data_IF_553018055334
#
_entry.id   IF_553018055334
#
_cell.length_a   1.000
_cell.length_b   1.000
_cell.length_c   1.000
_cell.angle_alpha   90.00
_cell.angle_beta   90.00
_cell.angle_gamma   90.00
#
_symmetry.space_group_name_H-M   'P 1'
#
loop_
_entity.id
_entity.type
_entity.pdbx_description
1 polymer ?
#
# COMPACT_ATOMS: atom_id res chain seq x y z
N UNK A 1 3.13 -25.37 66.52
CA UNK A 1 3.43 -26.75 65.03
C UNK A 1 1.90 -26.87 64.62
N UNK A 2 1.51 -26.07 63.92
CA UNK A 2 2.12 -26.28 62.25
C UNK A 2 0.64 -27.26 62.22
N UNK A 3 -0.15 -27.11 60.87
CA UNK A 3 -0.07 -25.92 59.65
C UNK A 3 -1.63 -25.78 59.35
N UNK A 4 -1.37 -24.51 58.27
CA UNK A 4 -2.73 -24.21 57.71
C UNK A 4 -2.87 -23.89 56.48
N UNK A 5 -4.08 -23.86 56.46
CA UNK A 5 -4.59 -23.61 54.92
C UNK A 5 -4.43 -24.04 53.55
N UNK A 6 -5.77 -24.75 53.01
CA UNK A 6 -5.85 -24.60 51.07
C UNK A 6 -5.35 -23.48 50.61
N UNK A 7 -5.01 -23.69 49.77
CA UNK A 7 -3.80 -23.41 48.55
C UNK A 7 -4.62 -24.13 47.63
N UNK A 8 -6.23 -23.41 46.83
CA UNK A 8 -6.51 -24.08 45.60
C UNK A 8 -6.12 -22.68 44.84
N UNK A 9 -5.13 -22.78 44.21
CA UNK A 9 -4.85 -21.48 43.25
C UNK A 9 -4.09 -21.83 42.05
N UNK A 10 -4.38 -22.00 40.96
CA UNK A 10 -3.78 -23.06 39.63
C UNK A 10 -5.32 -23.08 38.71
N UNK A 11 -5.27 -22.12 37.88
CA UNK A 11 -5.78 -22.55 36.95
C UNK A 11 -7.29 -21.46 36.34
N UNK A 12 -6.50 -20.16 36.11
CA UNK A 12 -7.23 -18.70 35.66
C UNK A 12 -6.44 -17.96 34.68
N UNK A 13 -5.30 -17.94 34.21
CA UNK A 13 -4.71 -17.80 33.19
C UNK A 13 -5.00 -18.21 31.83
N UNK A 14 -5.60 -18.96 31.38
CA UNK A 14 -6.29 -19.70 30.18
C UNK A 14 -7.51 -19.85 30.11
N UNK A 15 -8.68 -19.47 30.64
CA UNK A 15 -9.79 -19.21 31.02
C UNK A 15 -10.15 -18.23 30.54
N UNK A 16 -9.61 -16.73 30.66
CA UNK A 16 -9.68 -15.12 30.41
C UNK A 16 -9.65 -15.24 28.85
N UNK A 17 -8.83 -15.74 27.88
CA UNK A 17 -8.65 -15.30 26.62
C UNK A 17 -10.07 -16.44 25.47
N UNK A 18 -10.81 -17.04 26.53
CA UNK A 18 -11.86 -17.58 25.83
C UNK A 18 -13.37 -17.02 26.22
N UNK A 19 -14.19 -16.35 26.42
CA UNK A 19 -15.73 -15.80 26.84
C UNK A 19 -15.70 -15.02 26.52
N UNK A 20 -14.88 -13.99 25.21
CA UNK A 20 -15.21 -12.69 24.49
C UNK A 20 -15.55 -13.31 23.15
N UNK A 21 -16.57 -12.45 22.56
CA UNK A 21 -16.94 -12.04 20.63
C UNK A 21 -15.88 -11.80 20.34
N UNK A 22 -15.43 -11.57 19.51
CA UNK A 22 -14.82 -10.59 18.46
C UNK A 22 -15.36 -10.05 18.03
N UNK A 23 -15.25 -8.60 18.13
CA UNK A 23 -16.31 -7.99 17.40
C UNK A 23 -15.25 -7.52 15.85
N UNK A 24 -14.45 -8.50 15.67
CA UNK A 24 -13.78 -8.40 14.50
C UNK A 24 -14.01 -10.42 13.91
N UNK A 25 -14.83 -10.37 13.02
CA UNK A 25 -15.29 -11.29 12.34
C UNK A 25 -14.61 -11.59 10.62
N UNK A 26 -13.86 -12.34 10.28
CA UNK A 26 -13.71 -13.11 8.88
C UNK A 26 -14.76 -12.77 7.90
N UNK A 27 -16.02 -12.60 8.53
CA UNK A 27 -17.12 -12.07 7.87
C UNK A 27 -16.91 -10.50 7.39
N UNK A 28 -16.30 -9.79 8.12
CA UNK A 28 -16.08 -8.21 7.42
C UNK A 28 -15.64 -8.38 6.11
N UNK A 29 -14.67 -9.62 5.84
CA UNK A 29 -14.00 -8.92 4.93
C UNK A 29 -14.97 -9.42 3.04
N UNK A 30 -16.23 -9.87 3.48
CA UNK A 30 -17.44 -9.33 2.37
C UNK A 30 -17.37 -7.66 1.71
N UNK A 31 -16.98 -7.16 2.88
CA UNK A 31 -16.67 -5.61 2.49
C UNK A 31 -15.86 -5.33 1.82
N UNK A 32 -14.36 -5.85 1.86
CA UNK A 32 -13.53 -6.01 1.13
C UNK A 32 -13.84 -6.32 -0.78
N UNK A 33 -14.90 -7.50 -0.66
CA UNK A 33 -15.07 -7.51 -1.85
C UNK A 33 -16.02 -6.65 -2.87
N UNK A 34 -16.93 -5.91 -1.48
CA UNK A 34 -17.62 -4.99 -2.43
C UNK A 34 -17.18 -4.01 -2.50
N UNK A 35 -15.66 -3.48 -2.18
CA UNK A 35 -15.23 -2.64 -2.80
C UNK A 35 -14.48 -2.88 -3.90
N UNK A 36 -13.60 -4.47 -3.75
CA UNK A 36 -13.32 -4.80 -5.47
C UNK A 36 -13.97 -4.73 -6.46
N UNK A 37 -15.18 -5.40 -6.46
CA UNK A 37 -16.40 -4.56 -7.11
C UNK A 37 -16.64 -3.40 -7.58
N UNK A 38 -16.79 -2.58 -6.56
CA UNK A 38 -17.48 -0.98 -6.70
C UNK A 38 -16.14 -0.57 -7.71
N UNK A 39 -14.56 -0.61 -7.47
CA UNK A 39 -13.84 -0.36 -7.65
C UNK A 39 -13.73 -0.43 -9.18
N UNK A 40 -13.85 -1.25 -9.91
CA UNK A 40 -13.96 -1.94 -10.83
C UNK A 40 -14.96 -1.33 -11.73
N UNK A 41 -16.38 -1.24 -11.27
CA UNK A 41 -17.61 -0.38 -11.43
C UNK A 41 -17.07 1.66 -11.70
N UNK A 42 -16.20 1.60 -11.04
CA UNK A 42 -16.11 2.65 -10.82
C UNK A 42 -15.05 3.25 -11.76
N UNK A 43 -13.63 2.66 -11.83
CA UNK A 43 -12.68 2.61 -13.32
C UNK A 43 -13.69 2.78 -14.13
N UNK A 44 -14.86 1.75 -14.84
CA UNK A 44 -15.25 2.00 -16.34
C UNK A 44 -15.61 3.41 -16.30
N UNK A 45 -16.77 3.40 -15.34
CA UNK A 45 -17.35 4.89 -14.88
C UNK A 45 -16.37 6.20 -15.62
N UNK A 46 -15.76 6.35 -14.42
CA UNK A 46 -14.82 6.94 -14.89
C UNK A 46 -13.69 7.08 -16.09
N UNK A 47 -13.49 6.14 -16.46
CA UNK A 47 -12.81 6.17 -17.70
C UNK A 47 -13.61 6.56 -18.89
N UNK A 48 -14.89 6.14 -19.11
CA UNK A 48 -15.79 6.50 -20.14
C UNK A 48 -16.36 7.84 -20.10
N UNK A 49 -16.53 8.63 -18.63
CA UNK A 49 -16.69 10.17 -18.62
C UNK A 49 -16.42 11.06 -17.88
N UNK A 50 -15.00 10.78 -17.69
CA UNK A 50 -14.10 11.60 -16.63
C UNK A 50 -12.54 11.73 -17.51
N UNK A 51 -11.89 10.52 -17.26
CA UNK A 51 -10.33 10.44 -17.25
C UNK A 51 -10.01 10.36 -18.93
N UNK A 52 -11.13 9.80 -20.09
CA UNK A 52 -11.06 10.10 -21.53
C UNK A 52 -11.22 11.51 -21.93
N UNK A 53 -12.02 12.39 -21.20
CA UNK A 53 -11.70 13.41 -21.36
C UNK A 53 -10.84 14.62 -20.98
N UNK A 54 -10.44 13.70 -19.93
CA UNK A 54 -8.93 14.57 -18.99
C UNK A 54 -7.70 14.38 -19.92
N UNK A 55 -7.66 13.08 -20.37
CA UNK A 55 -6.28 12.75 -21.18
C UNK A 55 -6.38 13.26 -22.17
N UNK A 56 -7.15 13.35 -23.05
CA UNK A 56 -7.43 14.14 -24.32
C UNK A 56 -7.17 15.14 -24.19
N UNK A 57 -7.57 16.14 -23.23
CA UNK A 57 -7.42 17.81 -22.76
C UNK A 57 -5.88 17.84 -22.46
N UNK A 58 -5.74 16.91 -22.08
CA UNK A 58 -4.24 17.33 -21.11
C UNK A 58 -2.86 16.98 -22.25
N UNK A 59 -3.53 15.93 -23.62
CA UNK A 59 -2.45 15.80 -24.50
C UNK A 59 -2.71 17.30 -25.44
N UNK A 60 -4.25 17.43 -25.37
CA UNK A 60 -4.33 18.96 -26.53
C UNK A 60 -3.63 20.28 -25.90
N UNK A 61 -3.55 20.75 -24.30
CA UNK A 61 -2.73 21.36 -24.19
C UNK A 61 -1.33 21.60 -24.71
N UNK A 62 -0.82 20.70 -25.16
CA UNK A 62 0.79 21.11 -25.03
C UNK A 62 0.97 20.89 -26.86
N UNK A 63 -0.10 20.54 -27.55
CA UNK A 63 0.13 20.12 -29.13
C UNK A 63 -0.59 21.42 -29.59
N UNK A 64 0.30 22.73 -30.86
CA UNK A 64 -0.37 23.44 -31.73
C UNK A 64 -0.81 22.54 -32.61
N UNK A 65 -0.74 21.29 -32.74
CA UNK A 65 -1.28 20.26 -34.02
C UNK A 65 -2.53 20.33 -33.89
N UNK A 66 -3.73 19.33 -34.22
CA UNK A 66 -5.02 18.94 -33.90
C UNK A 66 -4.34 17.45 -33.35
N UNK A 67 -4.95 16.42 -32.32
CA UNK A 67 -4.45 15.58 -31.92
C UNK A 67 -4.60 14.17 -33.47
N UNK A 68 -4.16 13.80 -33.36
CA UNK A 68 -4.73 12.47 -34.79
C UNK A 68 -4.54 11.45 -33.68
N UNK A 69 -6.33 11.05 -33.50
CA UNK A 69 -6.45 10.23 -32.24
C UNK A 69 -6.37 9.17 -33.04
N UNK A 70 -6.35 8.72 -34.37
CA UNK A 70 -6.00 7.49 -35.33
C UNK A 70 -4.80 6.38 -34.58
N UNK A 71 -3.72 7.82 -33.95
CA UNK A 71 -2.13 7.35 -34.34
C UNK A 71 -1.48 6.17 -32.99
N UNK A 72 -1.17 5.15 -33.04
CA UNK A 72 -1.45 4.24 -32.15
C UNK A 72 -0.43 4.50 -31.01
N UNK A 73 1.13 5.14 -31.22
CA UNK A 73 1.21 5.83 -29.90
C UNK A 73 0.89 7.26 -29.17
N UNK A 74 -0.21 7.85 -29.67
CA UNK A 74 -1.31 8.52 -28.80
C UNK A 74 -2.12 7.54 -28.16
N UNK A 75 -2.31 6.99 -29.01
CA UNK A 75 -3.72 6.42 -28.13
C UNK A 75 -2.94 5.18 -26.86
N UNK A 76 -1.88 4.90 -26.95
CA UNK A 76 -1.60 4.59 -26.03
C UNK A 76 -0.95 5.29 -24.82
N UNK A 77 -0.59 6.89 -25.33
CA UNK A 77 -0.39 7.36 -24.47
C UNK A 77 -1.12 7.89 -23.36
N UNK A 78 -2.71 8.10 -24.22
CA UNK A 78 -3.91 7.91 -23.59
C UNK A 78 -4.20 6.70 -22.47
N UNK A 79 -4.50 5.29 -22.91
CA UNK A 79 -4.72 4.58 -22.14
C UNK A 79 -3.56 4.42 -20.91
N UNK A 80 -1.99 4.70 -20.85
CA UNK A 80 -1.80 4.59 -19.79
C UNK A 80 -1.70 6.11 -18.73
N UNK A 81 -1.89 7.16 -19.07
CA UNK A 81 -2.91 8.57 -18.59
C UNK A 81 -3.49 8.00 -17.64
N UNK A 82 -4.94 7.26 -18.83
CA UNK A 82 -5.99 7.26 -17.87
C UNK A 82 -5.88 6.15 -16.48
N UNK A 83 -4.67 5.01 -16.74
CA UNK A 83 -4.45 4.44 -16.15
C UNK A 83 -3.98 4.84 -14.47
N UNK A 84 -2.76 6.53 -15.00
CA UNK A 84 -2.49 6.47 -14.06
C UNK A 84 -3.33 8.19 -13.31
N UNK A 85 -4.14 8.21 -13.74
CA UNK A 85 -5.28 8.68 -13.01
C UNK A 85 -6.20 8.46 -12.29
N UNK A 86 -6.44 7.15 -12.74
CA UNK A 86 -7.32 6.35 -11.90
C UNK A 86 -6.70 5.97 -10.70
N UNK A 87 -5.15 5.43 -10.97
CA UNK A 87 -4.47 4.94 -9.74
C UNK A 87 -4.47 6.17 -8.75
N UNK A 88 -3.73 7.29 -9.23
CA UNK A 88 -3.71 8.58 -8.87
C UNK A 88 -5.00 9.32 -7.92
N UNK A 89 -5.86 9.17 -8.30
CA UNK A 89 -7.50 9.34 -7.61
C UNK A 89 -7.62 8.41 -6.23
N UNK A 90 -7.55 7.19 -6.67
CA UNK A 90 -7.30 5.92 -5.57
C UNK A 90 -6.33 6.50 -4.76
N UNK A 91 -4.99 6.69 -4.94
CA UNK A 91 -4.20 6.82 -3.77
C UNK A 91 -3.97 8.10 -2.81
N UNK A 92 -4.44 9.46 -3.62
CA UNK A 92 -4.80 10.77 -2.84
C UNK A 92 -5.67 10.91 -2.26
N UNK A 93 -7.14 10.12 -2.40
CA UNK A 93 -8.16 9.50 -1.64
C UNK A 93 -7.69 9.30 -0.55
N UNK A 94 -7.42 7.85 -0.54
CA UNK A 94 -6.85 6.89 0.42
C UNK A 94 -6.52 7.94 1.32
N UNK A 95 -5.48 8.18 0.72
CA UNK A 95 -4.09 9.35 1.83
C UNK A 95 -4.75 10.47 2.54
N UNK A 96 -5.71 11.16 1.79
CA UNK A 96 -6.34 12.63 2.43
C UNK A 96 -7.02 11.52 3.52
N UNK A 97 -7.75 10.28 3.26
CA UNK A 97 -9.06 9.85 4.05
C UNK A 97 -7.93 9.68 5.32
N UNK A 98 -6.84 8.28 5.11
CA UNK A 98 -6.08 7.78 6.52
C UNK A 98 -5.07 9.43 7.21
N UNK A 99 -4.60 10.57 6.50
CA UNK A 99 -3.95 11.27 7.16
C UNK A 99 -5.00 12.43 8.12
N UNK A 100 -6.57 12.10 7.77
CA UNK A 100 -7.54 12.99 8.66
C UNK A 100 -7.98 12.12 10.12
N UNK A 101 -7.36 10.80 9.57
CA UNK A 101 -8.14 9.65 10.44
C UNK A 101 -6.88 9.91 11.37
N UNK A 102 -5.68 9.40 11.07
CA UNK A 102 -4.97 9.52 11.78
C UNK A 102 -4.10 10.79 12.75
N UNK A 103 -4.67 11.78 12.40
CA UNK A 103 -4.32 12.71 12.84
C UNK A 103 -5.41 13.02 14.21
N UNK A 104 -6.53 12.66 14.18
CA UNK A 104 -6.94 12.68 15.78
C UNK A 104 -6.56 11.24 16.53
N UNK A 105 -5.68 10.33 16.72
CA UNK A 105 -5.34 9.19 16.75
C UNK A 105 -4.07 9.29 17.63
N UNK A 106 -3.71 9.61 18.78
CA UNK A 106 -2.41 9.56 19.74
C UNK A 106 -1.36 8.26 19.41
N UNK A 107 -1.71 7.11 19.07
CA UNK A 107 -0.63 5.84 18.97
C UNK A 107 -0.37 6.46 17.18
N UNK A 108 -1.23 7.36 16.29
CA UNK A 108 -0.18 7.52 14.82
C UNK A 108 0.85 8.58 15.06
N UNK A 109 1.19 9.07 16.50
CA UNK A 109 2.63 9.83 16.49
C UNK A 109 3.43 9.58 17.99
N UNK A 110 3.31 8.28 18.62
CA UNK A 110 3.50 7.14 19.99
C UNK A 110 3.74 6.12 19.45
N UNK A 111 5.00 5.74 18.84
CA UNK A 111 4.84 3.98 18.83
C UNK A 111 4.39 3.42 19.63
N UNK A 112 4.88 3.51 20.96
CA UNK A 112 4.86 3.00 22.16
C UNK A 112 3.10 2.60 22.42
N UNK A 113 2.34 3.02 21.80
CA UNK A 113 1.02 2.73 21.80
C UNK A 113 0.28 2.20 20.61
N UNK A 114 1.65 1.10 19.45
CA UNK A 114 0.56 0.52 18.68
C UNK A 114 0.34 -1.09 19.30
N UNK A 115 0.82 -0.94 20.11
CA UNK A 115 0.28 -2.72 20.75
C UNK A 115 -0.59 -2.45 22.26
N UNK A 116 -0.14 -1.11 23.04
CA UNK A 116 -1.32 -0.82 23.47
C UNK A 116 -2.50 -1.04 24.07
N UNK A 117 -2.62 -1.88 25.48
CA UNK A 117 -4.01 -2.69 25.47
C UNK A 117 -4.41 -3.96 23.82
N UNK A 118 -3.39 -4.00 23.35
CA UNK A 118 -3.62 -6.04 22.52
C UNK A 118 -3.69 -6.90 23.50
N UNK A 119 -4.49 -7.64 22.85
CA UNK A 119 -5.59 -8.15 22.07
C UNK A 119 -6.69 -7.03 21.56
N UNK A 120 -7.15 -6.66 23.03
CA UNK A 120 -8.60 -5.87 22.73
C UNK A 120 -8.77 -4.43 22.67
N UNK A 121 -7.88 -3.92 21.16
CA UNK A 121 -7.68 -2.48 21.07
C UNK A 121 -8.90 -2.31 20.43
N UNK A 122 -9.58 -0.97 20.60
CA UNK A 122 -10.61 -0.60 20.23
C UNK A 122 -10.97 -0.39 18.45
N UNK A 123 -11.20 -1.18 17.88
CA UNK A 123 -11.40 -0.95 16.43
C UNK A 123 -12.39 -0.09 16.28
N UNK A 124 -12.06 1.24 15.48
CA UNK A 124 -12.85 2.59 15.17
C UNK A 124 -13.16 2.43 13.75
N UNK A 125 -14.33 2.40 13.38
CA UNK A 125 -15.14 2.83 12.05
C UNK A 125 -14.19 3.11 10.84
N UNK A 126 -13.97 4.26 10.76
CA UNK A 126 -13.23 4.75 9.91
C UNK A 126 -11.87 3.91 9.55
N UNK A 127 -11.20 3.30 10.35
CA UNK A 127 -9.83 2.04 10.48
C UNK A 127 -10.81 0.97 9.80
N UNK A 128 -11.69 0.84 10.45
CA UNK A 128 -12.27 -0.64 9.37
C UNK A 128 -12.18 -0.47 8.19
N UNK A 129 -13.03 0.57 7.57
CA UNK A 129 -13.39 1.13 6.65
C UNK A 129 -11.90 1.44 5.45
N UNK A 130 -11.21 1.78 6.56
CA UNK A 130 -9.49 1.99 5.42
C UNK A 130 -9.35 0.74 5.15
N UNK A 131 -9.21 -0.30 6.13
CA UNK A 131 -8.96 -1.50 6.10
C UNK A 131 -9.48 -2.18 4.76
N UNK A 132 -10.53 -2.19 4.89
CA UNK A 132 -11.57 -2.83 3.68
C UNK A 132 -11.41 -2.30 3.01
N UNK A 133 -11.46 -1.17 2.34
CA UNK A 133 -11.03 0.03 1.01
C UNK A 133 -9.45 -0.86 0.47
N UNK A 134 -8.52 -0.99 1.37
CA UNK A 134 -7.12 -1.39 0.89
C UNK A 134 -7.12 -2.92 0.59
N UNK A 135 -7.81 -3.31 1.70
CA UNK A 135 -8.08 -4.97 0.56
C UNK A 135 -8.78 -5.34 -0.18
N UNK A 136 -9.66 -4.41 -0.59
CA UNK A 136 -10.35 -4.73 -1.53
C UNK A 136 -9.75 -3.71 -3.17
N UNK A 137 -8.70 -2.80 -2.89
CA UNK A 137 -8.09 -2.52 -4.03
C UNK A 137 -7.08 -3.57 -4.47
N UNK A 138 -6.81 -4.10 -3.20
CA UNK A 138 -5.08 -5.13 -3.59
C UNK A 138 -6.40 -6.02 -4.26
N UNK A 139 -6.57 -6.83 -3.97
CA UNK A 139 -8.02 -7.87 -4.49
C UNK A 139 -7.94 -7.31 -5.95
N UNK A 140 -8.80 -6.62 -6.21
CA UNK A 140 -8.98 -5.69 -7.42
C UNK A 140 -7.84 -5.98 -8.73
N UNK A 141 -6.48 -5.30 -7.61
CA UNK A 141 -5.42 -5.12 -8.05
C UNK A 141 -4.54 -6.14 -8.62
N UNK A 142 -5.08 -7.40 -8.28
CA UNK A 142 -4.88 -9.04 -8.64
C UNK A 142 -5.41 -9.19 -9.86
N UNK A 143 -6.81 -9.02 -10.10
CA UNK A 143 -7.50 -9.60 -10.94
C UNK A 143 -7.43 -8.49 -12.40
N UNK A 144 -7.17 -7.17 -12.13
CA UNK A 144 -6.48 -6.10 -13.12
C UNK A 144 -5.34 -6.79 -13.40
N UNK A 145 -4.00 -6.81 -12.65
CA UNK A 145 -2.53 -7.60 -13.02
C UNK A 145 -2.94 -8.66 -13.92
N UNK A 146 -3.44 -9.64 -13.67
CA UNK A 146 -3.91 -10.97 -14.34
C UNK A 146 -4.86 -10.52 -15.43
N UNK A 147 -5.61 -10.19 -15.91
CA UNK A 147 -6.66 -9.65 -16.45
C UNK A 147 -6.11 -8.39 -18.23
N UNK A 148 -5.80 -7.03 -17.21
CA UNK A 148 -5.77 -6.23 -18.09
C UNK A 148 -4.76 -5.31 -18.34
N UNK A 149 -3.90 -5.46 -17.32
CA UNK A 149 -2.54 -4.96 -16.72
C UNK A 149 -1.27 -5.19 -17.75
N UNK A 150 -0.46 -4.04 -18.52
CA UNK A 150 0.75 -4.72 -19.49
C UNK A 150 1.35 -5.32 -18.39
N UNK A 151 1.93 -6.69 -18.86
CA UNK A 151 2.73 -7.35 -18.35
C UNK A 151 4.17 -6.51 -18.12
N UNK A 152 5.01 -6.44 -17.41
CA UNK A 152 6.46 -5.65 -17.35
C UNK A 152 7.21 -6.95 -16.54
N UNK A 153 8.77 -6.62 -16.49
CA UNK A 153 9.77 -7.59 -16.27
C UNK A 153 9.63 -7.54 -14.94
N UNK A 154 9.61 -6.75 -13.59
CA UNK A 154 8.71 -6.94 -12.66
C UNK A 154 7.41 -7.33 -11.89
N UNK A 155 6.84 -8.06 -13.24
CA UNK A 155 5.44 -8.91 -13.23
C UNK A 155 5.45 -9.80 -11.22
N UNK A 156 6.68 -10.90 -11.80
CA UNK A 156 6.44 -11.51 -10.30
C UNK A 156 6.55 -11.48 -9.58
N UNK A 157 7.54 -9.79 -9.22
CA UNK A 157 7.44 -9.15 -7.72
C UNK A 157 6.19 -8.40 -7.66
N UNK A 158 5.97 -7.51 -8.66
CA UNK A 158 4.48 -7.00 -8.26
C UNK A 158 3.64 -8.32 -7.41
N UNK A 159 3.29 -9.14 -8.25
CA UNK A 159 2.46 -9.98 -8.32
C UNK A 159 2.49 -10.31 -6.79
N UNK A 160 3.62 -11.21 -6.22
CA UNK A 160 4.29 -11.63 -5.02
C UNK A 160 3.83 -10.28 -3.74
N UNK A 161 4.18 -9.50 -4.04
CA UNK A 161 3.80 -7.95 -3.31
C UNK A 161 2.17 -7.89 -2.80
N UNK A 162 1.91 -7.91 -4.06
CA UNK A 162 -0.07 -8.16 -3.65
C UNK A 162 -0.52 -8.99 -2.68
N UNK A 163 -0.25 -10.38 -3.13
CA UNK A 163 0.03 -11.41 -2.60
C UNK A 163 -0.05 -11.28 -0.79
N UNK A 164 1.44 -11.05 -0.89
CA UNK A 164 1.96 -10.77 0.81
C UNK A 164 1.18 -9.52 1.59
N UNK A 165 0.59 -8.32 0.64
CA UNK A 165 -0.06 -7.27 0.77
C UNK A 165 -1.52 -7.37 1.48
N UNK A 166 -2.14 -8.36 0.62
CA UNK A 166 -3.55 -8.88 0.91
C UNK A 166 -3.50 -10.06 2.22
N UNK A 167 -2.42 -10.59 2.42
CA UNK A 167 -2.01 -11.16 3.97
C UNK A 167 -1.54 -10.27 4.89
N UNK A 168 -0.89 -9.50 4.89
CA UNK A 168 -0.26 -8.83 5.83
C UNK A 168 -1.91 -7.82 6.40
N UNK A 169 -2.89 -7.34 5.36
CA UNK A 169 -3.83 -6.73 5.60
C UNK A 169 -4.93 -7.36 6.80
N UNK A 170 -5.20 -8.75 5.99
CA UNK A 170 -5.58 -9.81 6.50
C UNK A 170 -5.08 -9.91 7.98
N UNK A 171 -4.31 -10.05 8.21
CA UNK A 171 -3.33 -10.90 9.30
C UNK A 171 -3.61 -9.70 10.40
N UNK A 172 -3.25 -8.58 9.64
CA UNK A 172 -3.25 -7.65 10.62
C UNK A 172 -4.47 -7.19 11.13
N UNK A 173 -5.72 -7.16 10.46
CA UNK A 173 -6.92 -7.51 10.97
C UNK A 173 -7.64 -8.14 11.93
N UNK A 174 -7.42 -9.02 11.45
CA UNK A 174 -7.24 -10.68 12.54
C UNK A 174 -6.82 -10.81 13.92
N UNK A 175 -5.70 -10.72 14.26
CA UNK A 175 -4.58 -10.27 15.12
C UNK A 175 -4.58 -9.21 15.80
N UNK A 176 -5.89 -7.87 15.79
CA UNK A 176 -6.05 -6.79 16.16
C UNK A 176 -4.41 -5.96 16.12
N UNK A 177 -3.60 -6.03 15.24
CA UNK A 177 -2.43 -4.85 14.46
C UNK A 177 -3.26 -3.61 14.06
N UNK A 178 -4.21 -3.35 13.98
CA UNK A 178 -4.91 -2.23 12.86
C UNK A 178 -4.03 -1.31 13.42
N UNK A 179 -3.48 -0.51 14.52
CA UNK A 179 -2.74 0.41 14.37
C UNK A 179 -1.65 0.66 13.81
N UNK A 180 -0.80 -0.35 14.10
CA UNK A 180 0.59 0.17 12.92
C UNK A 180 0.46 -0.77 11.26
N UNK A 181 -0.78 -1.22 11.17
CA UNK A 181 -0.95 -1.93 10.29
C UNK A 181 -1.34 -0.61 9.46
N UNK A 182 -2.55 0.23 10.04
CA UNK A 182 -2.55 1.39 9.30
C UNK A 182 -1.65 2.49 9.14
N UNK A 183 -0.90 2.16 9.67
CA UNK A 183 0.72 3.35 9.33
C UNK A 183 1.13 2.54 8.20
N UNK A 184 1.74 1.16 8.22
CA UNK A 184 1.80 0.60 7.07
C UNK A 184 1.26 1.23 5.99
N UNK A 185 0.08 0.70 5.60
CA UNK A 185 -0.67 1.16 4.56
C UNK A 185 -0.42 3.17 4.69
N UNK A 186 -0.64 3.42 5.10
CA UNK A 186 -0.33 5.02 5.34
C UNK A 186 0.89 5.43 4.70
N UNK A 187 1.87 5.16 4.98
CA UNK A 187 3.68 5.24 4.52
C UNK A 187 3.52 4.54 3.05
N UNK A 188 3.13 3.49 2.49
CA UNK A 188 3.19 2.76 1.72
C UNK A 188 2.92 3.92 0.14
N UNK A 189 1.00 4.09 0.90
CA UNK A 189 0.32 4.86 -0.09
C UNK A 189 0.49 6.17 -0.98
N UNK A 190 1.59 6.91 0.18
CA UNK A 190 1.55 8.44 0.39
C UNK A 190 2.81 8.76 -1.20
N UNK A 191 3.76 8.01 -1.13
CA UNK A 191 4.80 7.93 -2.66
C UNK A 191 4.30 7.69 -3.42
N UNK A 192 3.06 6.78 -3.32
CA UNK A 192 2.60 6.74 -5.01
C UNK A 192 1.54 7.64 -5.96
N UNK A 193 1.25 8.49 -5.32
CA UNK A 193 0.62 9.75 -5.40
C UNK A 193 1.69 10.17 -6.19
N UNK A 194 2.64 10.62 -5.79
CA UNK A 194 4.23 11.68 -6.56
C UNK A 194 4.20 10.74 -7.68
N UNK A 195 4.71 9.10 -7.78
CA UNK A 195 4.61 8.21 -8.60
C UNK A 195 3.97 8.42 -9.93
N UNK A 196 2.36 8.24 -9.41
CA UNK A 196 1.44 8.78 -10.55
C UNK A 196 1.20 9.97 -11.36
N UNK A 197 1.45 11.00 -10.55
CA UNK A 197 1.14 12.37 -10.48
C UNK A 197 2.62 12.54 -11.76
N UNK A 198 3.72 11.99 -11.77
CA UNK A 198 4.99 12.17 -12.29
C UNK A 198 4.37 11.40 -13.49
N UNK A 199 3.97 9.96 -13.71
CA UNK A 199 3.47 9.36 -15.04
C UNK A 199 2.28 10.69 -15.78
N UNK A 200 1.14 11.22 -15.49
CA UNK A 200 0.32 11.98 -15.98
C UNK A 200 0.87 13.40 -16.65
N UNK A 201 1.90 13.78 -15.94
CA UNK A 201 2.64 14.94 -16.38
C UNK A 201 3.96 14.26 -17.29
N UNK A 202 4.22 12.96 -17.08
CA UNK A 202 4.87 12.35 -18.27
C UNK A 202 4.13 12.26 -19.39
N UNK A 203 3.10 11.50 -19.38
CA UNK A 203 1.95 11.39 -20.62
C UNK A 203 1.73 12.82 -21.50
N UNK A 204 1.18 13.98 -20.75
CA UNK A 204 1.01 15.12 -20.76
C UNK A 204 2.22 16.10 -21.75
N UNK A 205 3.51 15.33 -22.15
CA UNK A 205 4.76 15.85 -22.29
C UNK A 205 5.00 17.30 -21.51
N UNK A 206 5.03 17.19 -20.41
CA UNK A 206 5.16 18.34 -19.31
C UNK A 206 6.21 18.04 -18.64
N UNK A 207 7.38 18.19 -19.31
CA UNK A 207 8.82 17.39 -18.53
C UNK A 207 9.23 17.70 -17.50
N UNK A 208 9.41 18.87 -17.40
CA UNK A 208 9.83 19.85 -16.11
C UNK A 208 9.09 19.71 -14.83
N UNK A 209 7.13 19.67 -15.14
CA UNK A 209 6.26 18.55 -14.08
C UNK A 209 6.79 17.30 -13.57
N UNK A 210 6.87 16.43 -14.74
CA UNK A 210 7.58 15.25 -14.74
C UNK A 210 8.79 14.88 -13.36
N UNK A 211 9.84 15.79 -13.74
CA UNK A 211 10.84 15.52 -13.36
C UNK A 211 10.95 16.06 -11.83
N UNK A 212 9.99 16.72 -11.65
CA UNK A 212 10.06 17.33 -10.04
C UNK A 212 8.91 16.61 -9.39
N UNK A 213 7.88 15.55 -10.11
CA UNK A 213 7.37 14.62 -9.10
C UNK A 213 7.68 13.87 -9.04
N UNK A 214 8.87 13.02 -10.20
CA UNK A 214 9.55 11.92 -9.99
C UNK A 214 10.88 11.96 -9.39
N UNK A 215 11.12 13.70 -8.94
CA UNK A 215 11.91 13.78 -8.01
C UNK A 215 11.35 13.51 -6.15
N UNK A 216 10.35 14.14 -6.40
CA UNK A 216 9.71 14.20 -4.62
C UNK A 216 9.16 12.78 -4.84
N UNK A 217 8.55 11.87 -6.07
CA UNK A 217 8.56 10.51 -5.51
C UNK A 217 9.73 9.55 -5.32
N UNK A 218 10.77 9.60 -5.52
CA UNK A 218 12.01 8.96 -5.09
C UNK A 218 12.81 9.64 -3.89
N UNK A 219 12.27 10.82 -3.56
CA UNK A 219 12.50 11.03 -1.68
C UNK A 219 11.80 10.76 -1.15
N UNK A 220 10.27 10.64 -1.24
CA UNK A 220 9.10 10.20 -0.47
C UNK A 220 9.64 8.27 -0.72
N UNK A 221 10.07 7.80 -1.47
CA UNK A 221 10.06 6.38 -1.51
C UNK A 221 11.66 6.07 -0.11
N UNK A 222 12.68 6.74 -0.49
CA UNK A 222 13.42 6.71 0.61
C UNK A 222 12.87 7.15 2.16
N UNK A 223 12.83 7.92 1.75
CA UNK A 223 12.42 8.51 3.57
C UNK A 223 11.11 7.66 3.83
N UNK A 224 10.19 7.41 3.20
CA UNK A 224 8.37 6.33 4.07
C UNK A 224 9.27 5.07 3.86
N UNK A 225 9.76 4.31 3.10
CA UNK A 225 9.83 2.71 2.82
C UNK A 225 11.17 2.36 2.85
N UNK A 226 12.01 2.95 3.30
CA UNK A 226 13.56 2.63 3.30
C UNK A 226 14.34 3.32 4.67
N UNK A 227 13.52 3.84 5.13
CA UNK A 227 14.28 4.77 6.57
C UNK A 227 13.13 4.48 7.71
N UNK A 228 11.84 4.94 7.39
CA UNK A 228 11.03 5.36 8.02
C UNK A 228 10.15 3.69 8.94
N UNK A 229 10.28 3.06 7.70
CA UNK A 229 9.85 1.73 7.37
C UNK A 229 10.29 0.77 8.54
N UNK A 230 11.88 0.02 7.95
CA UNK A 230 12.64 -0.45 8.66
C UNK A 230 13.35 -0.39 10.09
N UNK A 231 13.28 1.50 10.27
CA UNK A 231 13.99 1.91 11.06
C UNK A 231 13.06 2.26 12.64
N UNK A 232 11.72 2.40 12.13
CA UNK A 232 11.08 2.71 13.19
C UNK A 232 9.81 1.54 13.33
N UNK A 233 9.22 0.93 12.19
CA UNK A 233 8.19 0.38 11.99
C UNK A 233 7.97 -1.03 12.29
N UNK A 234 9.71 -1.71 11.54
CA UNK A 234 9.85 -2.84 11.33
C UNK A 234 10.69 -2.98 13.34
N UNK A 235 11.14 -2.53 13.60
CA UNK A 235 11.53 -2.23 15.19
C UNK A 235 10.56 -2.19 15.89
N UNK A 236 9.53 -1.48 15.51
CA UNK A 236 8.48 -1.61 16.93
C UNK A 236 7.74 -3.25 16.39
N UNK A 237 7.44 -3.46 15.55
CA UNK A 237 7.45 -5.04 15.33
C UNK A 237 8.20 -6.04 15.94
N UNK A 238 9.59 -5.84 15.92
CA UNK A 238 10.99 -6.84 16.94
C UNK A 238 10.89 -6.50 18.10
N UNK A 239 10.92 -5.41 18.18
CA UNK A 239 10.62 -4.98 19.87
C UNK A 239 9.21 -4.91 20.94
N UNK A 240 9.24 -3.91 20.60
CA UNK A 240 7.85 -3.29 21.25
C UNK A 240 6.80 -4.43 21.46
N UNK A 241 6.57 -5.01 20.27
CA UNK A 241 5.45 -6.40 20.30
C UNK A 241 6.08 -7.40 21.43
N UNK A 242 7.19 -7.46 21.47
CA UNK A 242 7.72 -8.87 22.60
C UNK A 242 7.26 -8.57 23.78
N UNK A 243 7.27 -7.15 24.71
CA UNK A 243 6.42 -7.12 25.86
C UNK A 243 5.23 -7.41 25.66
N UNK A 244 4.47 -7.69 24.61
CA UNK A 244 2.86 -8.03 25.15
C UNK A 244 2.68 -9.27 23.96
N UNK A 245 3.73 -9.89 24.01
CA UNK A 245 3.97 -11.81 23.64
C UNK A 245 3.93 -12.81 24.36
N UNK A 246 3.67 -13.59 24.92
CA UNK A 246 4.37 -15.00 25.36
C UNK A 246 4.65 -15.84 24.52
N UNK A 247 6.43 -15.89 24.34
CA UNK A 247 7.55 -16.84 23.48
C UNK A 247 7.00 -17.61 23.98
N UNK A 248 6.40 -18.26 25.33
CA UNK A 248 6.05 -19.65 25.61
C UNK A 248 5.30 -20.52 25.13
N UNK A 249 4.53 -19.72 24.18
CA UNK A 249 2.86 -20.06 23.30
C UNK A 249 3.31 -19.87 22.18
N UNK A 250 2.98 -21.35 21.34
CA UNK A 250 3.49 -21.24 19.78
C UNK A 250 2.80 -20.20 19.07
N UNK A 251 1.21 -19.96 19.29
CA UNK A 251 0.32 -18.81 18.72
C UNK A 251 1.09 -18.08 18.71
N UNK A 252 1.38 -16.98 19.75
CA UNK A 252 2.29 -15.95 19.77
C UNK A 252 4.01 -15.91 18.99
N UNK A 253 4.46 -17.09 19.01
CA UNK A 253 5.64 -17.33 18.56
C UNK A 253 5.62 -17.45 16.81
N UNK A 254 4.59 -17.66 16.85
CA UNK A 254 4.31 -18.14 15.45
C UNK A 254 3.88 -16.75 15.14
N UNK A 255 3.09 -15.99 15.16
CA UNK A 255 2.60 -14.78 15.12
C UNK A 255 3.55 -13.68 14.65
N UNK A 256 4.18 -13.91 15.86
CA UNK A 256 5.66 -12.97 16.10
C UNK A 256 6.93 -13.14 14.77
N UNK A 257 6.84 -14.28 14.58
CA UNK A 257 8.07 -14.94 13.39
C UNK A 257 6.90 -14.53 12.27
N UNK A 258 6.04 -15.04 11.95
CA UNK A 258 5.46 -14.99 10.21
C UNK A 258 5.23 -13.33 10.11
N UNK A 259 4.82 -12.32 11.04
CA UNK A 259 4.45 -11.10 10.95
C UNK A 259 5.76 -10.81 10.42
N UNK A 260 6.73 -10.42 11.04
CA UNK A 260 7.84 -9.56 11.05
C UNK A 260 8.72 -10.26 9.57
N UNK A 261 8.52 -11.56 9.40
CA UNK A 261 9.27 -12.16 7.69
C UNK A 261 8.48 -11.74 7.00
N UNK A 262 7.01 -10.92 6.76
CA UNK A 262 6.24 -10.91 5.71
C UNK A 262 6.56 -9.35 5.70
N UNK A 263 7.24 -8.69 6.83
CA UNK A 263 7.36 -7.26 7.11
C UNK A 263 8.86 -6.90 6.32
N UNK A 264 9.64 -7.91 6.79
CA UNK A 264 11.32 -8.31 5.97
C UNK A 264 11.22 -8.58 4.22
N UNK A 265 10.31 -9.11 4.20
CA UNK A 265 9.62 -9.35 2.25
C UNK A 265 9.37 -8.34 1.93
N UNK A 266 8.39 -7.69 2.33
CA UNK A 266 7.90 -6.22 2.08
C UNK A 266 9.49 -5.15 1.64
N UNK A 267 10.09 -5.32 2.77
CA UNK A 267 11.25 -4.45 2.76
C UNK A 267 12.43 -5.01 1.56
N UNK A 268 12.46 -6.08 1.30
CA UNK A 268 12.99 -6.59 0.52
C UNK A 268 12.61 -6.08 -1.17
N UNK A 269 11.49 -6.09 -1.41
CA UNK A 269 11.18 -5.74 -2.48
C UNK A 269 10.84 -3.94 -2.67
N UNK A 270 11.22 -3.70 -1.07
CA UNK A 270 11.19 -1.95 -1.80
C UNK A 270 12.63 -1.31 -2.19
N UNK A 271 13.66 -2.02 -1.55
CA UNK A 271 14.81 -2.24 -1.75
C UNK A 271 15.15 -2.36 -3.40
N UNK A 272 14.72 -3.51 -4.06
CA UNK A 272 14.69 -3.96 -5.44
C UNK A 272 14.23 -2.93 -6.06
N UNK A 273 12.98 -2.17 -5.81
CA UNK A 273 12.16 -1.13 -6.68
C UNK A 273 13.31 0.57 -6.35
N UNK A 274 13.66 0.53 -5.29
CA UNK A 274 15.25 1.45 -5.26
C UNK A 274 16.01 1.53 -5.88
N UNK A 275 16.34 0.29 -6.24
CA UNK A 275 17.48 0.11 -7.05
C UNK A 275 16.88 0.55 -8.68
N UNK A 276 15.98 0.24 -8.93
CA UNK A 276 15.43 0.67 -10.18
C UNK A 276 14.78 1.92 -10.30
N UNK A 277 14.36 2.83 -9.84
CA UNK A 277 14.87 3.87 -9.04
C UNK A 277 15.89 4.93 -9.31
N UNK A 278 17.26 4.15 -8.68
CA UNK A 278 18.48 5.08 -8.72
C UNK A 278 18.79 4.79 -10.31
N UNK A 279 17.97 3.34 -11.04
CA UNK A 279 18.73 3.24 -12.31
C UNK A 279 17.87 4.42 -13.32
N UNK A 280 16.57 4.93 -13.06
CA UNK A 280 16.24 5.98 -14.11
C UNK A 280 16.71 7.20 -13.58
N UNK A 281 16.90 7.06 -12.02
CA UNK A 281 17.74 8.65 -11.87
C UNK A 281 18.81 8.90 -12.84
N UNK A 282 19.99 8.09 -12.70
CA UNK A 282 20.90 7.93 -13.65
C UNK A 282 20.61 7.95 -15.15
N UNK A 283 19.68 7.34 -15.80
CA UNK A 283 18.93 7.83 -17.07
C UNK A 283 18.59 9.15 -17.30
N UNK A 284 17.95 10.05 -16.27
CA UNK A 284 17.58 11.21 -16.41
C UNK A 284 18.36 12.32 -15.90
N UNK A 285 19.87 11.70 -15.44
CA UNK A 285 21.02 12.55 -15.39
C UNK A 285 21.55 12.57 -16.49
N UNK A 286 21.93 11.47 -17.34
CA UNK A 286 22.50 11.11 -19.05
C UNK A 286 21.37 12.41 -19.48
N UNK A 287 20.02 12.49 -19.65
CA UNK A 287 19.36 12.73 -20.68
C UNK A 287 19.01 14.10 -20.55
N UNK A 288 19.45 14.72 -19.88
CA UNK A 288 19.68 16.57 -19.27
C UNK A 288 18.12 16.78 -18.64
N UNK A 289 17.73 15.79 -18.22
CA UNK A 289 16.75 16.40 -16.62
C UNK A 289 15.18 15.76 -17.56
N UNK A 290 15.13 14.83 -18.72
CA UNK A 290 14.12 14.65 -19.50
C UNK A 290 13.50 13.08 -19.06
N UNK A 291 12.33 12.90 -18.29
CA UNK A 291 12.34 11.44 -17.36
C UNK A 291 11.93 10.23 -18.76
N UNK A 292 12.96 9.72 -18.70
CA UNK A 292 12.95 8.64 -19.72
C UNK A 292 11.95 7.55 -20.33
N UNK A 293 11.67 6.50 -21.12
CA UNK A 293 11.31 5.89 -20.66
C UNK A 293 11.00 4.46 -19.39
N UNK A 294 10.43 4.05 -18.90
CA UNK A 294 10.13 2.94 -17.92
C UNK A 294 11.40 1.77 -18.28
N UNK A 295 12.31 1.76 -17.04
CA UNK A 295 13.11 1.00 -17.42
C UNK A 295 12.93 -0.50 -17.60
N UNK A 296 11.34 -1.01 -17.14
CA UNK A 296 10.42 -2.15 -16.99
C UNK A 296 9.93 -2.56 -17.87
N UNK A 297 9.10 -1.48 -18.44
CA UNK A 297 8.59 -1.96 -20.15
C UNK A 297 9.81 -2.54 -20.52
N UNK A 298 8.98 -3.39 -21.67
CA UNK A 298 9.28 -4.42 -22.42
C UNK A 298 10.16 -3.03 -23.56
N UNK A 299 10.96 -3.12 -24.17
CA UNK A 299 11.33 -2.37 -25.40
C UNK A 299 10.82 -3.90 -26.01
N UNK A 300 9.57 -3.22 -27.21
CA UNK A 300 9.47 -3.85 -28.16
C UNK A 300 10.62 -4.14 -29.40
N UNK A 301 11.39 -4.05 -28.79
CA UNK A 301 12.72 -3.73 -29.36
C UNK A 301 13.82 -4.97 -29.37
N UNK A 302 13.68 -5.80 -29.14
CA UNK A 302 14.58 -6.53 -29.48
C UNK A 302 14.12 -8.03 -30.02
N UNK A 303 13.85 -7.87 -31.39
CA UNK A 303 14.14 -8.82 -32.38
C UNK A 303 12.68 -9.96 -32.66
#
# INVERSE_FOLDING_TARGET
MESSVHSSGGDDAGGVRSQLEPSIGAWHFQIAIYFAFGFFFLRLFLDTFVFQRIAVWLSSTTSSAPIKISDPTTRAKIIKCKESLWKFLYYGACDVFVLKVLYHEPWAYDIKLYFHAWPHQELKLPIKLYYMCQCGFYVYGVAALLAWETRRKDFAVMMSHHVITIILISYSYLTSFFRIGAIILALHDASDVFMETAKIFKYSEKEFGASVCFALFALSWLLLRLIYFPFWIIRATSIELLDHLDMTLAEDTIMYYSFNTMLLMLLVFHIYWWYLICAMIVRLLKNRGKVGEDIRSDSEDDE
#
